data_IF_412847818643
#
_entry.id   IF_412847818643
#
_cell.length_a   1.000
_cell.length_b   1.000
_cell.length_c   1.000
_cell.angle_alpha   90.00
_cell.angle_beta   90.00
_cell.angle_gamma   90.00
#
_symmetry.space_group_name_H-M   'P 1'
#
loop_
_entity.id
_entity.type
_entity.pdbx_description
1 polymer ?
#
# COMPACT_ATOMS: atom_id res chain seq x y z
N UNK A 1 0.76 18.24 -15.50
CA UNK A 1 2.24 18.73 -15.44
C UNK A 1 3.06 18.67 -16.00
N UNK A 2 3.49 17.60 -17.33
CA UNK A 2 4.44 18.21 -18.57
C UNK A 2 3.88 19.13 -19.23
N UNK A 3 2.42 19.11 -19.28
CA UNK A 3 1.33 19.92 -20.84
C UNK A 3 1.18 21.62 -19.50
N UNK A 4 1.44 21.64 -18.56
CA UNK A 4 1.67 22.84 -17.71
C UNK A 4 3.11 23.48 -17.81
N UNK A 5 4.24 22.88 -17.60
CA UNK A 5 5.03 23.18 -17.86
C UNK A 5 5.57 23.20 -19.57
N UNK A 6 4.93 22.82 -20.47
CA UNK A 6 5.03 23.77 -21.78
C UNK A 6 6.68 22.34 -22.64
N UNK A 7 6.95 20.87 -21.93
CA UNK A 7 7.73 20.55 -22.19
C UNK A 7 7.78 19.18 -22.67
N UNK A 8 5.84 18.89 -22.16
CA UNK A 8 5.80 17.66 -22.34
C UNK A 8 5.64 16.76 -20.55
N UNK A 9 5.68 15.54 -20.55
CA UNK A 9 5.98 14.59 -19.86
C UNK A 9 5.16 13.34 -19.58
N UNK A 10 5.84 12.17 -19.40
CA UNK A 10 5.14 10.68 -19.55
C UNK A 10 5.99 10.20 -17.87
N UNK A 11 4.78 9.33 -17.21
CA UNK A 11 5.08 8.50 -16.15
C UNK A 11 6.47 7.34 -16.60
N UNK A 12 7.52 7.44 -15.47
CA UNK A 12 8.71 6.86 -16.16
C UNK A 12 8.75 6.11 -14.84
N UNK A 13 8.12 6.38 -13.52
CA UNK A 13 7.78 5.60 -12.50
C UNK A 13 6.72 5.83 -11.67
N UNK A 14 6.61 4.36 -10.83
CA UNK A 14 5.51 4.81 -10.28
C UNK A 14 5.42 4.01 -8.52
N UNK A 15 5.18 3.79 -7.55
CA UNK A 15 4.99 3.42 -6.39
C UNK A 15 4.08 3.41 -5.80
N UNK A 16 3.23 2.34 -5.66
CA UNK A 16 2.13 2.39 -4.87
C UNK A 16 2.12 2.06 -3.44
N UNK A 17 2.11 3.44 -2.58
CA UNK A 17 2.41 3.58 -0.97
C UNK A 17 1.20 2.72 0.04
N UNK A 18 0.22 2.73 -0.74
CA UNK A 18 -0.93 2.58 0.11
C UNK A 18 -2.44 1.45 -0.31
N UNK A 19 -2.97 1.04 -0.06
CA UNK A 19 -4.03 0.61 -0.18
C UNK A 19 -4.87 0.77 0.92
N UNK A 20 -6.09 1.43 0.72
CA UNK A 20 -6.63 1.80 2.42
C UNK A 20 -6.25 1.60 3.15
N UNK A 21 -6.27 0.68 4.14
CA UNK A 21 -5.39 0.79 5.62
C UNK A 21 -4.00 -0.06 5.43
N UNK A 22 -3.56 -0.50 4.59
CA UNK A 22 -2.46 -1.19 4.24
C UNK A 22 -1.00 -0.53 3.42
N UNK A 23 -0.61 0.06 4.28
CA UNK A 23 0.57 1.19 4.22
C UNK A 23 2.02 0.52 3.20
N UNK A 24 2.85 1.09 2.55
CA UNK A 24 3.75 0.16 2.22
C UNK A 24 5.26 0.09 2.55
N UNK A 25 4.97 0.39 4.25
CA UNK A 25 6.00 0.25 4.98
C UNK A 25 5.62 -1.39 5.60
N UNK A 26 4.81 -2.05 6.07
CA UNK A 26 4.20 -2.88 6.16
C UNK A 26 4.27 -4.07 5.19
N UNK A 27 4.58 -3.62 3.80
CA UNK A 27 5.08 -4.71 3.09
C UNK A 27 5.96 -5.11 2.92
N UNK A 28 5.94 -6.16 2.72
CA UNK A 28 7.18 -7.72 2.92
C UNK A 28 7.70 -8.01 0.97
N UNK A 29 8.76 -8.15 1.06
CA UNK A 29 9.65 -8.52 0.17
C UNK A 29 9.67 -9.68 0.19
N UNK A 30 9.96 -10.30 -1.34
CA UNK A 30 10.11 -11.92 -1.58
C UNK A 30 10.96 -12.53 -0.84
N UNK A 31 12.34 -11.72 -1.08
CA UNK A 31 13.75 -12.12 -0.13
C UNK A 31 13.33 -12.24 0.97
N UNK A 32 12.58 -11.48 1.93
CA UNK A 32 12.00 -11.35 3.53
C UNK A 32 10.91 -12.29 3.65
N UNK A 33 10.08 -12.59 2.68
CA UNK A 33 8.90 -13.53 2.73
C UNK A 33 9.93 -15.47 2.72
N UNK A 34 10.57 -15.59 1.97
CA UNK A 34 10.98 -16.98 1.66
C UNK A 34 11.76 -17.27 3.12
N UNK A 35 12.53 -16.59 3.84
CA UNK A 35 13.06 -16.52 5.61
C UNK A 35 11.88 -16.53 6.62
N UNK A 36 10.77 -16.01 6.28
CA UNK A 36 9.97 -15.77 7.42
C UNK A 36 8.90 -16.81 7.26
N UNK A 37 8.15 -17.26 8.65
CA UNK A 37 6.86 -18.17 8.82
C UNK A 37 5.75 -16.90 8.43
N UNK A 38 4.55 -17.77 8.18
CA UNK A 38 3.25 -17.13 8.29
C UNK A 38 3.17 -16.40 8.98
N UNK A 39 3.50 -16.75 10.31
CA UNK A 39 2.58 -15.37 11.34
C UNK A 39 3.34 -14.70 11.97
N UNK A 40 4.24 -14.24 10.96
CA UNK A 40 5.16 -12.95 10.96
C UNK A 40 4.88 -11.94 9.81
N UNK A 41 4.22 -12.34 8.66
CA UNK A 41 3.50 -11.53 7.66
C UNK A 41 1.91 -11.32 7.00
N UNK A 42 1.36 -12.84 7.95
CA UNK A 42 0.46 -12.98 7.41
C UNK A 42 -0.86 -12.14 8.61
N UNK A 43 -1.19 -11.26 8.36
CA UNK A 43 -2.55 -10.14 9.07
C UNK A 43 -3.95 -11.31 8.62
N UNK A 44 -4.34 -11.56 10.13
CA UNK A 44 -5.66 -12.80 10.31
C UNK A 44 -6.51 -11.80 9.87
N UNK A 45 -7.61 -12.58 8.97
CA UNK A 45 -8.83 -12.02 8.30
C UNK A 45 -9.83 -11.03 8.83
N UNK A 46 -9.48 -10.80 10.48
CA UNK A 46 -10.58 -10.37 11.36
C UNK A 46 -10.18 -8.97 11.27
N UNK A 47 -8.61 -9.21 11.66
CA UNK A 47 -7.80 -7.59 11.91
C UNK A 47 -7.86 -7.09 10.50
N UNK A 48 -7.58 -7.52 9.40
CA UNK A 48 -7.90 -6.86 8.47
C UNK A 48 -9.33 -6.38 7.97
N UNK A 49 -10.24 -7.03 8.01
CA UNK A 49 -11.59 -6.00 8.19
C UNK A 49 -11.74 -5.08 9.12
N UNK A 50 -11.34 -5.23 10.61
CA UNK A 50 -11.45 -4.20 11.45
C UNK A 50 -10.52 -2.74 10.91
N UNK A 51 -9.22 -3.20 10.10
CA UNK A 51 -8.61 -2.41 9.80
C UNK A 51 -9.42 -1.10 8.68
N UNK A 52 -10.31 -2.09 7.70
CA UNK A 52 -10.15 -1.99 6.50
C UNK A 52 -11.85 -0.89 6.88
N UNK A 53 -12.44 -1.44 7.54
CA UNK A 53 -13.83 -0.47 8.46
C UNK A 53 -13.40 0.73 8.72
N UNK A 54 -12.33 0.81 9.91
CA UNK A 54 -12.24 2.19 10.52
C UNK A 54 -11.42 2.76 9.13
N UNK A 55 -10.47 2.89 8.25
CA UNK A 55 -10.30 3.38 7.05
C UNK A 55 -11.35 4.17 6.38
N UNK A 56 -12.12 3.24 6.10
CA UNK A 56 -13.50 3.77 5.82
C UNK A 56 -14.29 4.55 6.24
N UNK A 57 -14.64 4.14 7.88
CA UNK A 57 -15.02 5.59 8.64
C UNK A 57 -14.22 6.78 8.47
N UNK A 58 -13.21 6.90 8.38
CA UNK A 58 -11.90 7.73 8.68
C UNK A 58 -12.59 8.74 7.47
N UNK A 59 -13.10 8.43 6.40
CA UNK A 59 -13.36 9.36 4.90
C UNK A 59 -12.96 8.37 3.96
N UNK A 60 -11.78 7.72 3.97
CA UNK A 60 -11.73 6.80 3.00
C UNK A 60 -10.37 7.65 2.37
N UNK A 61 -9.39 8.24 3.07
CA UNK A 61 -8.08 8.80 2.78
C UNK A 61 -6.84 7.91 2.52
N UNK A 62 -6.89 7.52 1.20
CA UNK A 62 -5.47 6.89 0.27
C UNK A 62 -4.55 7.85 -0.02
#
# INVERSE_FOLDING_TARGET
>A
IGATLGAGGCLTGLRRLAVGPFASEDAWTLERLSAAKPAEYLVPLERAQAMLQASLADGGAA
#
